data_IF_309965788005
#
_entry.id   IF_309965788005
#
_cell.length_a   1.000
_cell.length_b   1.000
_cell.length_c   1.000
_cell.angle_alpha   90.00
_cell.angle_beta   90.00
_cell.angle_gamma   90.00
#
_symmetry.space_group_name_H-M   'P 1'
#
loop_
_entity.id
_entity.type
_entity.pdbx_description
1 polymer ?
#
# COMPACT_ATOMS: atom_id res chain seq x y z
N UNK A 1 5.70 -6.70 45.66
CA UNK A 1 4.58 -6.73 44.75
C UNK A 1 4.05 -5.42 43.96
N UNK A 2 5.62 -5.39 43.20
CA UNK A 2 5.15 -4.00 42.56
C UNK A 2 4.22 -3.94 41.06
N UNK A 3 3.65 -3.37 40.63
CA UNK A 3 2.12 -3.78 39.80
C UNK A 3 3.25 -3.26 38.48
N UNK A 4 3.46 -3.79 37.70
CA UNK A 4 3.87 -3.01 35.89
C UNK A 4 2.78 -2.30 35.45
N UNK A 5 3.17 -1.37 36.36
CA UNK A 5 2.07 0.15 35.76
C UNK A 5 2.66 1.06 34.92
N UNK A 6 2.56 1.10 33.27
CA UNK A 6 2.49 1.51 32.43
C UNK A 6 2.89 2.70 32.85
N UNK A 7 4.18 3.24 32.22
CA UNK A 7 4.79 4.70 32.38
C UNK A 7 3.95 5.63 31.21
N UNK A 8 3.73 5.18 30.36
CA UNK A 8 2.51 5.85 29.10
C UNK A 8 1.61 6.40 30.18
N UNK A 9 0.69 5.64 30.49
CA UNK A 9 -0.42 5.51 31.30
C UNK A 9 -0.20 6.93 32.70
N UNK A 10 1.03 6.66 33.16
CA UNK A 10 1.50 7.87 34.65
C UNK A 10 1.23 9.32 33.71
N UNK A 11 1.50 9.57 32.77
CA UNK A 11 1.61 10.63 31.61
C UNK A 11 0.51 11.56 31.71
N UNK A 12 -0.53 10.64 31.46
CA UNK A 12 -1.71 11.17 31.80
C UNK A 12 -2.64 12.58 33.31
N UNK A 13 -1.80 11.57 34.06
CA UNK A 13 -2.26 12.11 35.43
C UNK A 13 -1.33 13.81 35.96
N UNK A 14 -0.47 13.89 35.02
CA UNK A 14 0.39 15.21 35.43
C UNK A 14 -0.67 16.25 36.25
N UNK A 15 0.03 16.81 36.97
CA UNK A 15 -0.59 17.78 37.89
C UNK A 15 -0.24 18.68 37.43
N UNK A 16 -1.44 19.82 37.06
CA UNK A 16 -1.24 21.06 36.25
C UNK A 16 0.02 22.17 37.15
N UNK A 17 0.06 21.90 38.39
CA UNK A 17 1.07 22.95 39.28
C UNK A 17 3.16 22.66 38.64
N UNK A 18 2.78 21.20 38.45
CA UNK A 18 4.24 20.41 37.86
C UNK A 18 3.91 20.73 36.47
N UNK A 19 5.54 21.16 36.18
CA UNK A 19 5.93 21.55 34.69
C UNK A 19 6.02 20.20 33.86
N UNK A 20 6.07 20.11 32.66
CA UNK A 20 6.11 18.70 32.19
C UNK A 20 7.43 17.86 32.25
N UNK A 21 8.32 18.48 32.24
CA UNK A 21 9.74 18.31 32.82
C UNK A 21 9.94 17.93 33.97
N UNK A 22 9.29 18.46 35.15
CA UNK A 22 9.69 18.07 36.34
C UNK A 22 9.03 17.11 36.28
N UNK A 23 7.69 16.56 36.27
CA UNK A 23 7.20 15.24 36.51
C UNK A 23 7.67 14.08 35.65
N UNK A 24 8.59 14.12 34.31
CA UNK A 24 9.01 13.55 34.22
C UNK A 24 10.34 12.71 34.66
N UNK A 25 11.05 13.95 35.00
CA UNK A 25 12.17 14.05 35.92
C UNK A 25 11.69 12.77 37.48
N UNK A 26 10.60 13.23 37.74
CA UNK A 26 9.70 12.67 39.02
C UNK A 26 9.32 11.20 38.43
N UNK A 27 8.54 11.00 37.41
CA UNK A 27 8.08 9.34 36.86
C UNK A 27 9.80 8.50 36.79
N UNK A 28 10.95 9.13 36.27
CA UNK A 28 12.22 8.25 36.09
C UNK A 28 12.85 8.03 38.04
N UNK A 29 11.90 8.35 38.73
CA UNK A 29 12.68 8.01 39.82
C UNK A 29 11.67 7.24 40.25
N UNK A 30 10.63 6.75 39.87
CA UNK A 30 9.60 6.02 40.78
C UNK A 30 9.73 4.56 39.47
N UNK A 31 9.89 5.17 37.88
CA UNK A 31 10.01 3.87 37.00
C UNK A 31 11.61 3.70 36.49
N UNK A 32 12.72 2.95 37.33
CA UNK A 32 13.81 2.81 37.22
C UNK A 32 14.44 2.64 35.68
N UNK A 33 14.69 2.92 34.81
CA UNK A 33 14.81 2.32 33.44
C UNK A 33 15.18 0.84 33.33
N UNK A 34 14.32 0.19 33.12
CA UNK A 34 14.28 -1.58 32.18
C UNK A 34 15.76 -1.54 32.06
N UNK A 35 16.95 -2.53 32.50
CA UNK A 35 18.08 -2.54 32.19
C UNK A 35 17.73 -3.71 30.53
N UNK A 36 18.35 -3.07 29.49
CA UNK A 36 20.16 -2.34 29.64
C UNK A 36 20.13 -1.19 29.67
N UNK A 37 21.25 -0.69 30.83
CA UNK A 37 21.65 0.80 30.84
C UNK A 37 21.86 1.57 29.15
N UNK A 38 21.84 2.70 29.49
CA UNK A 38 22.03 2.81 27.79
C UNK A 38 23.85 2.86 27.37
N UNK A 39 24.00 3.01 26.27
CA UNK A 39 25.40 2.24 25.95
C UNK A 39 26.45 3.43 25.85
N UNK A 40 26.38 4.53 25.98
CA UNK A 40 27.16 5.53 26.86
C UNK A 40 27.85 5.38 27.85
N UNK A 41 28.84 5.95 28.02
CA UNK A 41 29.93 5.42 29.31
C UNK A 41 29.34 7.01 30.68
N UNK A 42 28.37 7.50 30.08
CA UNK A 42 27.88 8.14 31.45
C UNK A 42 26.52 7.70 31.90
N UNK A 43 25.92 7.07 31.26
CA UNK A 43 24.62 6.11 31.73
C UNK A 43 23.52 7.00 31.04
N UNK A 44 24.12 8.06 30.33
CA UNK A 44 23.05 9.20 30.28
C UNK A 44 22.15 9.04 28.62
N UNK A 45 20.47 8.76 28.56
CA UNK A 45 20.15 8.44 27.27
C UNK A 45 19.80 9.78 26.93
N UNK A 46 20.38 11.38 27.48
CA UNK A 46 20.05 12.43 26.62
C UNK A 46 21.43 12.46 25.94
N UNK A 47 22.75 11.73 26.57
CA UNK A 47 23.78 12.36 25.47
C UNK A 47 23.83 11.28 24.63
N UNK A 48 23.37 9.97 24.13
CA UNK A 48 23.06 9.09 23.63
C UNK A 48 22.10 9.82 22.35
N UNK A 49 21.15 10.21 22.51
CA UNK A 49 20.12 10.62 21.81
C UNK A 49 20.58 12.03 20.85
N UNK A 50 20.97 12.90 21.90
CA UNK A 50 22.55 13.83 20.88
C UNK A 50 23.17 13.46 20.09
N UNK A 51 23.55 12.30 20.62
CA UNK A 51 24.86 11.40 19.25
C UNK A 51 24.76 11.07 18.78
N UNK A 52 23.26 10.63 18.90
CA UNK A 52 22.42 9.92 17.34
C UNK A 52 21.59 11.29 16.41
N UNK A 53 21.41 12.21 16.87
CA UNK A 53 21.26 13.52 16.59
C UNK A 53 22.13 14.28 15.64
N UNK A 54 23.25 13.91 16.52
CA UNK A 54 24.30 14.51 15.29
C UNK A 54 24.76 13.79 14.35
N UNK A 55 24.72 12.33 14.44
CA UNK A 55 24.99 11.34 13.52
C UNK A 55 23.95 11.24 12.03
N UNK A 56 22.58 11.34 12.64
CA UNK A 56 21.66 11.86 11.63
C UNK A 56 22.26 13.10 10.84
N UNK A 57 22.54 14.25 11.62
CA UNK A 57 22.64 15.52 10.63
C UNK A 57 24.39 14.99 9.50
N UNK A 58 24.78 13.91 10.42
CA UNK A 58 26.33 13.95 9.32
C UNK A 58 25.94 13.12 8.39
N UNK A 59 25.01 12.04 8.59
CA UNK A 59 25.14 11.23 7.36
C UNK A 59 23.80 11.83 6.71
N UNK A 60 23.29 12.93 7.07
CA UNK A 60 22.57 13.38 5.73
C UNK A 60 22.97 14.14 5.09
N UNK A 61 24.47 15.38 5.55
CA UNK A 61 24.99 16.18 5.17
C UNK A 61 26.35 15.34 4.00
N UNK A 62 26.68 14.08 4.20
CA UNK A 62 27.54 12.88 3.67
C UNK A 62 26.31 12.61 2.13
N UNK A 63 24.88 12.04 2.26
CA UNK A 63 23.82 11.90 1.17
C UNK A 63 24.05 12.98 0.55
N UNK A 64 23.86 14.06 1.02
CA UNK A 64 23.69 15.28 0.03
C UNK A 64 25.22 15.76 -0.68
N UNK A 65 26.10 15.31 -0.21
CA UNK A 65 27.72 15.58 -0.31
C UNK A 65 27.76 14.20 -2.02
N UNK A 66 27.39 13.02 -1.22
CA UNK A 66 27.34 12.56 -2.63
C UNK A 66 26.10 12.11 -3.82
N UNK A 67 25.00 13.02 -3.60
CA UNK A 67 24.04 13.24 -4.39
C UNK A 67 24.56 14.49 -5.51
N UNK A 68 25.43 15.93 -4.92
CA UNK A 68 25.96 16.36 -5.70
C UNK A 68 27.04 16.07 -6.48
N UNK A 69 27.84 15.20 -5.96
CA UNK A 69 28.84 14.75 -6.75
C UNK A 69 28.72 13.91 -7.38
N UNK A 70 27.67 12.84 -8.07
CA UNK A 70 26.85 12.38 -8.80
C UNK A 70 25.87 12.87 -9.64
N UNK A 71 25.75 13.98 -9.36
CA UNK A 71 24.67 15.24 -10.36
C UNK A 71 26.11 16.21 -11.28
N UNK A 72 27.39 16.32 -10.70
CA UNK A 72 28.14 16.54 -11.29
C UNK A 72 28.90 15.57 -12.77
N UNK A 73 28.96 14.47 -12.41
CA UNK A 73 29.26 13.53 -13.29
C UNK A 73 28.49 12.96 -14.71
N UNK A 74 27.06 13.82 -14.70
CA UNK A 74 25.97 13.65 -15.88
C UNK A 74 26.12 14.50 -16.49
N UNK A 75 27.38 16.13 -16.24
CA UNK A 75 26.94 17.68 -16.95
C UNK A 75 28.41 17.51 -17.37
N UNK A 76 29.47 16.38 -17.48
CA UNK A 76 30.26 16.62 -18.42
C UNK A 76 29.59 16.38 -19.70
N UNK A 77 30.07 17.74 -20.49
CA UNK A 77 30.27 17.93 -22.48
C UNK A 77 31.14 16.81 -22.78
N UNK A 78 30.89 15.38 -23.61
CA UNK A 78 32.18 14.82 -24.26
C UNK A 78 32.26 15.40 -25.19
N UNK A 79 33.61 16.34 -24.94
CA UNK A 79 34.72 17.13 -26.05
C UNK A 79 34.94 16.09 -26.64
N UNK A 80 34.70 16.37 -28.36
CA UNK A 80 34.98 15.34 -28.92
C UNK A 80 36.17 16.16 -29.93
N UNK A 81 37.44 15.31 -30.21
CA UNK A 81 38.71 15.85 -30.49
C UNK A 81 38.49 16.16 -31.91
N UNK A 82 38.44 17.13 -32.96
CA UNK A 82 39.20 17.58 -34.45
C UNK A 82 39.33 18.32 -34.66
N UNK A 83 41.01 18.35 -35.05
CA UNK A 83 41.84 19.60 -35.53
C UNK A 83 41.38 20.31 -36.82
N UNK A 84 42.24 21.35 -36.89
CA UNK A 84 41.58 22.69 -37.46
C UNK A 84 41.46 23.20 -38.74
N UNK A 85 40.74 23.76 -39.38
CA UNK A 85 40.84 25.11 -40.53
C UNK A 85 40.42 26.10 -40.27
N UNK A 86 41.31 26.91 -40.05
CA UNK A 86 41.16 28.58 -40.96
C UNK A 86 39.99 29.13 -40.99
N UNK A 87 40.30 30.54 -40.27
CA UNK A 87 40.67 32.37 -40.71
C UNK A 87 39.47 32.91 -40.22
N UNK A 88 39.24 34.06 -40.11
CA UNK A 88 38.53 34.95 -39.92
C UNK A 88 37.61 36.17 -40.28
N UNK A 89 36.91 36.71 -39.45
CA UNK A 89 36.10 37.47 -39.50
C UNK A 89 35.11 38.26 -38.46
N UNK A 90 35.47 39.23 -37.85
CA UNK A 90 34.59 40.49 -36.42
C UNK A 90 32.82 40.48 -37.21
N UNK A 91 31.82 41.03 -36.71
CA UNK A 91 31.51 41.79 -36.61
C UNK A 91 30.71 42.09 -35.30
N UNK A 92 30.95 43.28 -33.81
CA UNK A 92 30.19 43.18 -32.91
C UNK A 92 28.50 43.43 -33.10
N UNK A 93 27.81 43.59 -32.41
CA UNK A 93 26.88 43.79 -31.82
C UNK A 93 25.57 43.04 -30.69
N UNK A 94 26.01 44.31 -29.49
CA UNK A 94 25.27 43.75 -28.33
C UNK A 94 23.85 43.90 -28.05
N UNK A 95 23.03 43.07 -27.94
CA UNK A 95 21.76 42.46 -27.64
C UNK A 95 21.48 41.77 -26.51
N UNK A 96 20.72 42.49 -25.67
CA UNK A 96 20.83 41.86 -23.90
C UNK A 96 19.46 41.34 -24.23
N UNK A 97 19.09 39.42 -23.76
CA UNK A 97 18.14 39.72 -23.52
C UNK A 97 17.57 38.97 -22.00
N UNK A 98 16.23 39.26 -22.01
CA UNK A 98 15.69 39.14 -20.47
C UNK A 98 15.34 37.83 -20.52
N UNK A 99 16.71 37.01 -19.07
CA UNK A 99 16.18 36.02 -19.03
C UNK A 99 15.03 35.72 -17.59
N UNK A 100 14.07 34.97 -18.55
CA UNK A 100 12.94 34.40 -18.10
C UNK A 100 13.10 33.05 -17.58
N UNK A 101 13.38 32.35 -16.20
CA UNK A 101 13.84 31.20 -16.40
C UNK A 101 12.65 30.05 -16.09
N UNK A 102 12.15 29.48 -16.66
CA UNK A 102 11.47 28.44 -16.83
C UNK A 102 12.42 27.70 -15.72
N UNK A 103 12.06 27.33 -14.59
CA UNK A 103 12.13 25.63 -13.60
C UNK A 103 11.79 24.56 -14.85
N UNK A 104 12.29 24.19 -15.84
CA UNK A 104 12.06 23.07 -16.18
C UNK A 104 12.23 21.89 -14.81
N UNK A 105 11.34 21.58 -14.10
CA UNK A 105 11.41 20.55 -12.78
C UNK A 105 12.06 19.49 -13.94
N UNK A 106 13.29 18.95 -14.24
CA UNK A 106 13.97 17.91 -14.51
C UNK A 106 13.30 16.71 -13.39
N UNK A 107 11.90 16.13 -13.28
CA UNK A 107 11.53 15.18 -12.49
C UNK A 107 12.11 13.78 -13.18
N UNK A 108 13.27 13.42 -11.76
CA UNK A 108 13.77 12.58 -11.89
C UNK A 108 12.79 11.40 -12.02
N UNK A 109 12.52 10.75 -13.45
CA UNK A 109 11.85 9.60 -13.96
C UNK A 109 12.57 8.56 -12.89
N UNK A 110 12.22 7.47 -12.16
CA UNK A 110 13.02 6.72 -11.84
C UNK A 110 13.00 5.66 -12.51
N UNK A 111 14.16 5.38 -12.74
CA UNK A 111 15.12 4.43 -13.63
C UNK A 111 14.16 2.40 -14.13
N UNK A 112 13.14 2.32 -14.60
CA UNK A 112 12.67 1.39 -15.16
C UNK A 112 13.94 0.06 -14.71
N UNK A 113 14.64 0.39 -15.27
CA UNK A 113 16.18 -0.65 -15.47
C UNK A 113 16.84 -0.88 -14.78
N UNK A 114 16.50 -0.26 -13.30
CA UNK A 114 16.56 -0.95 -11.82
C UNK A 114 15.92 -1.76 -11.60
N UNK A 115 14.80 -1.74 -11.45
CA UNK A 115 13.53 -3.22 -10.99
C UNK A 115 14.07 -4.33 -11.95
N UNK A 116 13.83 -3.88 -13.43
CA UNK A 116 14.19 -4.97 -14.18
C UNK A 116 15.34 -5.95 -14.08
N UNK A 117 16.90 -5.57 -13.15
CA UNK A 117 17.65 -6.73 -13.35
C UNK A 117 17.19 -7.61 -11.89
N UNK A 118 16.58 -6.83 -10.92
CA UNK A 118 16.50 -7.84 -9.90
C UNK A 118 15.37 -8.94 -10.44
N UNK A 119 13.78 -8.58 -10.95
CA UNK A 119 13.15 -9.38 -11.18
C UNK A 119 13.79 -10.32 -12.30
N UNK A 120 15.02 -10.46 -13.02
CA UNK A 120 15.40 -11.26 -13.77
C UNK A 120 15.73 -12.72 -13.01
N UNK A 121 15.91 -12.75 -11.91
CA UNK A 121 16.81 -13.50 -10.91
C UNK A 121 15.20 -14.33 -10.84
N UNK A 122 14.19 -14.22 -11.21
CA UNK A 122 13.09 -14.97 -10.69
C UNK A 122 12.47 -15.75 -11.35
N UNK A 123 12.29 -17.27 -11.11
CA UNK A 123 12.37 -18.40 -11.97
C UNK A 123 11.04 -17.87 -12.64
N UNK A 124 10.32 -18.24 -13.94
CA UNK A 124 9.51 -18.11 -14.66
C UNK A 124 8.66 -16.44 -14.95
N UNK A 125 9.90 -15.68 -15.02
CA UNK A 125 9.56 -14.28 -15.32
C UNK A 125 9.44 -13.65 -16.82
N UNK A 126 9.86 -14.96 -17.70
CA UNK A 126 9.57 -14.69 -18.93
C UNK A 126 8.58 -13.85 -19.39
N UNK A 127 7.43 -14.43 -19.55
CA UNK A 127 6.89 -13.84 -19.99
C UNK A 127 5.99 -12.53 -19.56
N UNK A 128 6.36 -11.72 -18.43
CA UNK A 128 6.25 -10.89 -17.73
C UNK A 128 7.59 -10.08 -18.26
N UNK A 129 8.43 -10.46 -18.54
CA UNK A 129 9.69 -9.57 -19.00
C UNK A 129 9.36 -8.85 -20.48
N UNK A 130 9.24 -10.15 -21.13
CA UNK A 130 8.90 -9.62 -22.96
C UNK A 130 7.81 -8.36 -22.76
N UNK A 131 6.54 -8.36 -21.74
CA UNK A 131 5.55 -8.23 -21.61
C UNK A 131 6.25 -6.34 -21.51
N UNK A 132 6.86 -6.47 -20.40
CA UNK A 132 7.24 -5.20 -19.44
C UNK A 132 8.52 -4.64 -20.95
N UNK A 133 9.21 -5.46 -21.91
CA UNK A 133 10.21 -4.43 -23.00
C UNK A 133 9.29 -3.90 -23.57
N UNK A 134 8.25 -4.96 -24.16
CA UNK A 134 6.96 -4.29 -25.10
C UNK A 134 6.28 -2.88 -24.79
N UNK A 135 5.86 -3.30 -23.73
CA UNK A 135 5.62 -1.76 -22.67
C UNK A 135 6.52 -0.53 -22.74
N UNK A 136 8.05 -0.80 -22.47
CA UNK A 136 9.23 0.29 -22.04
C UNK A 136 8.77 0.83 -23.91
N UNK A 137 9.36 0.27 -24.79
CA UNK A 137 9.10 0.56 -26.07
C UNK A 137 7.76 1.25 -26.59
N UNK A 138 7.05 0.67 -26.40
CA UNK A 138 6.00 1.65 -26.40
C UNK A 138 6.13 3.24 -25.92
N UNK A 139 5.98 3.00 -24.67
CA UNK A 139 6.00 4.48 -23.90
C UNK A 139 7.22 4.89 -24.51
N UNK A 140 8.21 4.96 -24.95
CA UNK A 140 9.01 5.61 -25.06
C UNK A 140 9.01 6.16 -26.42
N UNK A 141 8.14 5.58 -27.02
CA UNK A 141 7.72 6.05 -28.88
C UNK A 141 6.71 7.00 -28.72
N UNK A 142 5.70 6.82 -27.43
CA UNK A 142 4.21 7.92 -27.28
C UNK A 142 4.66 8.75 -27.26
N UNK A 143 4.27 10.14 -27.86
CA UNK A 143 4.23 11.32 -27.58
C UNK A 143 2.85 11.47 -26.79
N UNK A 144 2.69 12.00 -25.67
CA UNK A 144 1.68 11.97 -24.47
C UNK A 144 0.67 13.10 -25.63
N UNK A 145 1.16 14.40 -26.14
CA UNK A 145 0.03 15.03 -26.77
C UNK A 145 -0.44 14.31 -28.11
N UNK A 146 0.23 13.41 -28.61
CA UNK A 146 -0.44 12.71 -30.09
C UNK A 146 -0.74 11.29 -30.45
N UNK A 147 -1.00 11.27 -29.18
CA UNK A 147 -1.36 9.78 -29.30
C UNK A 147 -2.58 9.79 -29.72
N UNK A 148 -2.44 8.85 -30.93
CA UNK A 148 -3.59 7.57 -31.50
C UNK A 148 -4.56 7.01 -30.70
N UNK A 149 -5.78 6.82 -31.43
CA UNK A 149 -6.85 6.28 -30.72
C UNK A 149 -6.13 4.12 -30.47
N UNK A 150 -5.32 4.02 -32.08
CA UNK A 150 -5.32 2.82 -31.84
C UNK A 150 -3.38 2.61 -30.96
N UNK A 151 -2.96 3.69 -30.95
CA UNK A 151 -1.84 3.82 -30.08
C UNK A 151 -2.40 3.55 -28.50
N UNK A 152 -3.21 4.11 -27.95
CA UNK A 152 -4.01 3.72 -26.54
C UNK A 152 -4.65 2.61 -26.12
N UNK A 153 -5.13 1.99 -27.13
CA UNK A 153 -5.39 0.33 -27.13
C UNK A 153 -4.41 -0.53 -27.04
N UNK A 154 -3.41 0.04 -27.67
CA UNK A 154 -2.24 -0.98 -28.13
C UNK A 154 -1.83 -0.74 -26.46
N UNK A 155 -1.29 0.09 -26.15
CA UNK A 155 -1.13 0.76 -24.71
C UNK A 155 -1.66 -0.30 -23.43
N UNK A 156 -3.11 0.28 -23.31
CA UNK A 156 -4.42 -0.50 -22.07
C UNK A 156 -3.79 -2.22 -22.78
N UNK A 157 -3.31 -2.58 -24.24
CA UNK A 157 -3.40 -3.75 -24.40
C UNK A 157 -1.81 -4.57 -23.43
N UNK A 158 -1.15 -3.67 -23.96
CA UNK A 158 0.56 -4.07 -23.47
C UNK A 158 0.39 -3.97 -21.55
N UNK A 159 -0.01 -3.42 -21.46
CA UNK A 159 0.00 -2.72 -19.43
C UNK A 159 -1.34 -3.75 -19.01
N UNK A 160 -2.04 -4.30 -19.62
CA UNK A 160 -2.67 -5.36 -19.15
C UNK A 160 -2.26 -7.35 -19.53
N UNK A 161 -1.42 -7.01 -20.12
CA UNK A 161 -0.32 -8.58 -20.16
C UNK A 161 0.77 -8.33 -19.52
N UNK A 162 0.94 -7.14 -19.01
CA UNK A 162 2.62 -6.83 -18.07
C UNK A 162 1.44 -7.17 -16.76
N UNK A 163 0.30 -6.42 -16.51
CA UNK A 163 -0.94 -7.11 -15.19
C UNK A 163 -1.06 -8.32 -15.37
N UNK A 164 -1.14 -8.99 -16.10
CA UNK A 164 -1.64 -10.70 -16.00
C UNK A 164 -0.37 -11.48 -15.80
N UNK A 165 0.83 -10.82 -16.38
CA UNK A 165 1.87 -11.70 -15.89
C UNK A 165 2.72 -11.06 -14.77
N UNK A 166 2.17 -10.44 -13.98
CA UNK A 166 2.09 -10.19 -12.51
C UNK A 166 1.21 -10.71 -11.80
N UNK A 167 -0.15 -11.21 -12.34
CA UNK A 167 -0.75 -12.06 -11.80
C UNK A 167 -0.42 -13.05 -11.87
N UNK A 168 -0.17 -13.88 -12.57
CA UNK A 168 0.92 -15.36 -12.97
C UNK A 168 1.58 -15.97 -11.79
N UNK A 169 2.20 -14.70 -11.68
CA UNK A 169 2.93 -14.78 -10.72
C UNK A 169 2.69 -14.66 -9.16
N UNK A 170 2.18 -13.75 -8.99
CA UNK A 170 1.68 -13.17 -7.70
C UNK A 170 0.46 -14.27 -7.12
N UNK A 171 -0.05 -15.21 -7.94
CA UNK A 171 -0.62 -16.30 -8.17
C UNK A 171 -0.35 -17.64 -6.90
N UNK A 172 0.85 -18.00 -7.48
CA UNK A 172 2.29 -18.77 -6.41
C UNK A 172 2.18 -18.19 -5.40
N UNK A 173 2.66 -16.93 -5.19
CA UNK A 173 2.94 -16.26 -3.89
C UNK A 173 1.77 -16.32 -2.90
N UNK A 174 0.42 -16.00 -3.21
CA UNK A 174 -0.43 -16.02 -2.15
C UNK A 174 -1.20 -17.16 -2.07
N UNK A 175 -0.52 -18.18 -2.67
CA UNK A 175 -1.61 -19.55 -2.94
C UNK A 175 -0.48 -20.52 -1.90
N UNK A 176 1.02 -20.24 -2.26
CA UNK A 176 2.03 -21.21 -2.07
C UNK A 176 2.45 -21.31 -0.08
N UNK A 177 2.55 -22.03 0.46
CA UNK A 177 2.70 -22.12 1.73
C UNK A 177 4.49 -22.54 1.96
N UNK A 178 5.38 -23.23 1.07
CA UNK A 178 6.28 -23.96 1.18
C UNK A 178 7.45 -22.99 1.13
N UNK A 179 7.46 -22.02 -0.12
CA UNK A 179 8.87 -20.92 -0.55
C UNK A 179 9.62 -20.08 0.06
N UNK A 180 10.30 -20.21 -0.30
CA UNK A 180 11.47 -19.39 0.72
C UNK A 180 11.04 -17.88 1.09
N UNK A 181 10.10 -17.33 2.25
CA UNK A 181 9.25 -16.13 2.16
C UNK A 181 10.11 -14.88 2.12
N UNK A 182 11.66 -14.82 2.42
CA UNK A 182 12.40 -13.60 2.34
C UNK A 182 12.51 -13.03 1.20
N UNK A 183 12.11 -14.13 0.35
CA UNK A 183 12.71 -13.45 -1.23
C UNK A 183 11.52 -13.34 -1.76
N UNK A 184 10.08 -13.89 -1.39
CA UNK A 184 8.74 -13.27 -1.53
C UNK A 184 8.63 -12.00 -0.82
N UNK A 185 8.69 -12.00 -0.25
CA UNK A 185 8.46 -10.47 0.45
C UNK A 185 9.17 -9.56 -0.33
N UNK A 186 10.25 -9.69 -0.46
CA UNK A 186 11.25 -8.69 -1.42
C UNK A 186 10.41 -8.33 -2.96
N UNK A 187 10.07 -9.45 -3.51
CA UNK A 187 9.17 -9.54 -4.74
C UNK A 187 7.87 -9.16 -4.60
N UNK A 188 6.99 -8.81 -3.80
CA UNK A 188 5.92 -8.19 -3.56
C UNK A 188 6.05 -6.91 -3.20
N UNK A 189 7.13 -6.38 -2.67
CA UNK A 189 7.49 -4.85 -2.39
C UNK A 189 7.95 -4.62 -3.99
N UNK A 190 8.18 -4.87 -4.86
CA UNK A 190 8.82 -5.04 -5.92
C UNK A 190 8.41 -4.79 -7.08
N UNK A 191 6.81 -6.05 -6.75
CA UNK A 191 5.31 -5.68 -8.13
C UNK A 191 4.83 -4.09 -7.60
N UNK A 192 5.38 -4.15 -6.14
CA UNK A 192 4.67 -2.79 -5.53
C UNK A 192 4.73 -1.83 -6.31
N UNK A 193 6.41 -1.56 -6.23
CA UNK A 193 7.01 -0.37 -7.04
C UNK A 193 6.44 -0.24 -8.71
N UNK A 194 6.52 -1.16 -9.56
CA UNK A 194 6.19 -1.63 -10.87
C UNK A 194 4.72 -1.48 -11.22
N UNK A 195 4.28 -1.47 -10.42
CA UNK A 195 2.56 -1.24 -10.71
C UNK A 195 1.85 -0.05 -10.79
N UNK A 196 2.80 0.35 -9.47
CA UNK A 196 2.80 1.91 -9.15
C UNK A 196 3.21 2.65 -10.50
N UNK A 197 4.51 2.36 -11.12
CA UNK A 197 5.45 2.72 -12.09
C UNK A 197 4.32 2.65 -13.33
N UNK A 198 3.76 1.51 -13.97
CA UNK A 198 2.67 1.13 -14.91
C UNK A 198 1.50 2.33 -15.14
N UNK A 199 0.91 2.34 -13.79
CA UNK A 199 -0.12 3.26 -13.70
C UNK A 199 -0.12 4.45 -13.58
N UNK A 200 1.44 5.41 -13.39
CA UNK A 200 1.66 6.77 -13.16
C UNK A 200 2.18 6.86 -14.56
N UNK A 201 2.57 6.19 -15.34
CA UNK A 201 2.89 5.50 -16.94
C UNK A 201 1.35 5.83 -17.92
N UNK A 202 0.80 4.95 -17.79
CA UNK A 202 -0.20 4.51 -18.27
C UNK A 202 -1.34 5.34 -17.80
N UNK A 203 -2.16 5.67 -17.25
CA UNK A 203 -2.97 6.54 -16.74
C UNK A 203 -2.95 7.78 -17.43
N UNK A 204 -2.22 8.90 -17.50
CA UNK A 204 -2.45 9.96 -17.68
C UNK A 204 -2.49 9.77 -19.33
N UNK A 205 -2.04 9.13 -20.25
CA UNK A 205 -2.47 8.31 -21.53
C UNK A 205 -3.61 8.20 -21.99
N UNK A 206 -3.52 7.06 -20.79
CA UNK A 206 -5.59 7.27 -21.29
C UNK A 206 -6.65 8.06 -20.76
N UNK A 207 -6.54 8.56 -19.80
CA UNK A 207 -7.47 9.55 -19.40
C UNK A 207 -7.41 11.29 -20.31
N UNK A 208 -6.50 11.46 -21.36
CA UNK A 208 -6.49 13.16 -21.53
C UNK A 208 -7.55 12.73 -22.45
N UNK A 209 -8.73 12.00 -23.43
CA UNK A 209 -9.67 12.59 -24.30
C UNK A 209 -11.06 11.95 -24.17
N UNK A 210 -11.53 12.42 -23.51
CA UNK A 210 -13.12 11.64 -22.69
C UNK A 210 -13.93 10.60 -23.43
N UNK A 211 -13.85 11.29 -24.67
CA UNK A 211 -15.11 10.48 -25.61
C UNK A 211 -14.76 8.82 -25.70
N UNK A 212 -13.36 8.53 -25.95
CA UNK A 212 -13.32 6.88 -26.14
C UNK A 212 -12.67 6.53 -24.84
N UNK A 213 -12.75 7.04 -23.63
CA UNK A 213 -11.68 6.71 -22.29
C UNK A 213 -12.86 6.06 -20.99
N UNK A 214 -13.99 5.83 -21.20
CA UNK A 214 -14.79 5.17 -20.82
C UNK A 214 -14.32 3.83 -20.75
N UNK A 215 -14.77 3.09 -22.12
CA UNK A 215 -14.44 1.71 -22.04
C UNK A 215 -12.92 1.30 -21.93
N UNK A 216 -12.15 2.20 -22.26
CA UNK A 216 -10.72 1.46 -22.24
C UNK A 216 -10.03 1.43 -20.97
N UNK A 217 -10.57 2.61 -19.79
CA UNK A 217 -10.53 2.80 -18.95
C UNK A 217 -11.30 1.08 -17.66
N UNK A 218 -12.50 1.58 -18.21
CA UNK A 218 -13.28 0.28 -17.25
C UNK A 218 -12.61 -0.90 -17.91
N UNK A 219 -11.90 -1.40 -19.15
CA UNK A 219 -11.37 -2.52 -18.91
C UNK A 219 -9.97 -2.63 -18.43
N UNK A 220 -8.95 -1.57 -17.71
CA UNK A 220 -7.62 -1.94 -17.21
C UNK A 220 -8.41 -1.88 -15.75
N UNK A 221 -9.75 -1.56 -15.44
CA UNK A 221 -10.00 -1.09 -13.83
C UNK A 221 -10.67 -3.07 -14.12
N UNK A 222 -11.25 -3.49 -14.42
CA UNK A 222 -12.07 -4.94 -14.76
C UNK A 222 -10.33 -5.70 -15.09
N UNK A 223 -9.42 -5.62 -15.42
CA UNK A 223 -8.30 -6.36 -15.67
C UNK A 223 -7.63 -6.02 -13.87
N UNK A 224 -7.34 -4.55 -13.21
CA UNK A 224 -6.94 -4.78 -12.25
C UNK A 224 -8.14 -5.68 -11.00
N UNK A 225 -8.92 -5.17 -11.03
CA UNK A 225 -9.85 -5.85 -9.98
C UNK A 225 -9.41 -7.34 -10.08
N UNK A 226 -9.95 -8.14 -10.97
CA UNK A 226 -9.69 -9.46 -11.28
C UNK A 226 -8.58 -10.26 -11.31
N UNK A 227 -7.34 -9.31 -11.76
CA UNK A 227 -6.11 -10.09 -11.92
C UNK A 227 -5.26 -9.97 -10.64
N UNK A 228 -5.23 -8.30 -10.18
CA UNK A 228 -4.52 -8.49 -8.79
C UNK A 228 -5.21 -8.31 -7.18
N UNK A 229 -6.62 -6.88 -7.13
CA UNK A 229 -7.28 -6.84 -6.50
C UNK A 229 -8.07 -7.86 -5.76
N UNK A 230 -8.37 -8.93 -6.65
CA UNK A 230 -9.47 -10.24 -5.77
C UNK A 230 -8.70 -10.88 -5.16
N UNK A 231 -7.60 -11.75 -6.15
CA UNK A 231 -6.51 -12.63 -5.52
C UNK A 231 -6.23 -12.12 -4.18
N UNK A 232 -5.27 -10.65 -4.37
CA UNK A 232 -5.12 -10.26 -2.78
C UNK A 232 -6.25 -10.52 -1.57
N UNK A 233 -7.04 -9.27 -1.97
CA UNK A 233 -8.37 -9.82 -0.55
C UNK A 233 -8.51 -11.36 -0.10
N UNK A 234 -8.69 -12.18 -1.14
CA UNK A 234 -9.00 -13.37 -0.77
C UNK A 234 -7.87 -14.53 -0.19
N UNK A 235 -6.34 -13.84 -0.50
CA UNK A 235 -5.24 -14.47 0.08
C UNK A 235 -5.23 -13.77 1.52
N UNK A 236 -5.93 -13.00 2.24
CA UNK A 236 -5.49 -12.49 3.91
C UNK A 236 -6.12 -13.76 4.69
N UNK A 237 -6.82 -14.60 4.08
CA UNK A 237 -7.42 -15.34 5.21
C UNK A 237 -6.54 -16.82 4.80
N UNK A 238 -6.32 -17.27 3.66
CA UNK A 238 -4.98 -18.09 3.94
C UNK A 238 -4.03 -17.91 4.51
N UNK A 239 -3.45 -16.89 4.25
CA UNK A 239 -1.73 -16.18 4.43
C UNK A 239 -2.06 -16.24 6.29
N UNK A 240 -3.25 -15.62 6.62
CA UNK A 240 -3.38 -15.58 8.32
C UNK A 240 -3.12 -16.89 8.59
N UNK A 241 -3.76 -17.97 8.52
CA UNK A 241 -3.83 -19.43 8.65
C UNK A 241 -2.70 -19.98 8.76
N UNK A 242 -2.02 -20.01 7.24
CA UNK A 242 -0.36 -20.67 7.08
C UNK A 242 0.27 -19.82 8.03
N UNK A 243 0.52 -18.39 8.42
CA UNK A 243 1.55 -18.19 9.44
C UNK A 243 1.39 -18.32 11.34
N UNK A 244 -0.28 -18.17 11.31
CA UNK A 244 0.05 -18.62 12.16
C UNK A 244 -0.20 -20.18 12.57
N UNK A 245 -0.25 -20.68 11.99
CA UNK A 245 -0.38 -22.21 12.09
C UNK A 245 1.65 -22.57 12.16
N UNK A 246 1.90 -21.98 11.56
CA UNK A 246 3.24 -21.99 11.02
C UNK A 246 4.34 -21.19 12.44
N UNK A 247 3.98 -20.63 12.51
CA UNK A 247 4.06 -19.52 13.94
C UNK A 247 4.41 -20.30 15.66
N UNK A 248 3.05 -20.75 15.59
CA UNK A 248 2.43 -21.65 17.03
C UNK A 248 2.43 -23.25 16.64
N UNK A 249 3.50 -23.98 16.21
CA UNK A 249 3.55 -25.33 15.66
C UNK A 249 3.71 -26.13 17.14
N UNK A 250 2.87 -27.52 16.88
CA UNK A 250 3.14 -28.38 17.70
C UNK A 250 4.01 -29.04 18.42
N UNK A 251 5.13 -28.71 17.55
CA UNK A 251 6.35 -28.99 17.56
C UNK A 251 7.71 -28.02 17.43
N UNK A 252 8.23 -27.55 18.11
CA UNK A 252 9.20 -26.27 17.43
C UNK A 252 9.86 -26.42 16.83
N UNK A 253 9.75 -25.33 16.00
CA UNK A 253 10.83 -25.14 14.75
C UNK A 253 11.61 -24.04 14.66
N UNK A 254 13.41 -24.51 14.43
CA UNK A 254 13.89 -23.49 14.66
C UNK A 254 13.92 -21.95 14.15
N UNK A 255 13.25 -21.93 13.46
CA UNK A 255 12.62 -20.51 12.60
C UNK A 255 11.83 -19.82 12.29
N UNK A 256 11.34 -18.86 12.34
CA UNK A 256 10.21 -17.52 12.31
C UNK A 256 9.87 -17.80 10.82
N UNK A 257 8.55 -17.92 11.09
CA UNK A 257 8.03 -17.98 9.56
C UNK A 257 8.25 -16.95 8.85
N UNK A 258 8.46 -16.27 7.94
CA UNK A 258 8.42 -14.79 7.75
C UNK A 258 7.01 -14.07 7.08
N UNK A 259 5.99 -13.43 7.18
CA UNK A 259 4.94 -12.85 7.14
C UNK A 259 5.14 -12.09 6.13
N UNK A 260 4.05 -12.26 4.93
CA UNK A 260 4.25 -11.75 3.91
C UNK A 260 2.69 -11.23 3.94
N UNK A 261 1.78 -11.18 5.28
CA UNK A 261 0.85 -10.21 5.08
C UNK A 261 1.04 -8.84 5.10
N UNK A 262 2.05 -8.05 5.38
CA UNK A 262 2.28 -6.23 5.47
C UNK A 262 2.79 -6.31 3.70
N UNK A 263 3.43 -7.22 3.58
CA UNK A 263 3.79 -7.13 1.86
C UNK A 263 2.96 -7.30 0.56
N UNK A 264 1.95 -7.67 1.19
CA UNK A 264 0.52 -8.01 0.28
C UNK A 264 -0.98 -7.06 0.59
N UNK A 265 -0.66 -6.22 1.99
CA UNK A 265 -1.48 -4.98 1.83
C UNK A 265 -0.52 -4.24 1.67
N UNK A 266 0.61 -3.72 1.49
CA UNK A 266 1.17 -2.55 1.17
C UNK A 266 1.21 -2.92 -0.56
N UNK A 267 1.13 -3.82 -1.45
CA UNK A 267 0.83 -3.75 -3.09
C UNK A 267 -0.51 -3.44 -3.17
N UNK A 268 -1.57 -3.96 -2.62
CA UNK A 268 -2.88 -3.17 -2.55
C UNK A 268 -2.56 -1.63 -2.60
N UNK A 269 -1.96 -1.32 -1.15
CA UNK A 269 -2.18 0.31 -1.10
C UNK A 269 -1.61 0.84 -2.12
N UNK A 270 -0.28 0.88 -2.73
CA UNK A 270 0.30 1.48 -3.59
C UNK A 270 -0.72 1.45 -5.21
N UNK A 271 -0.89 0.05 -5.38
CA UNK A 271 -1.66 0.32 -6.44
C UNK A 271 -3.59 0.64 -6.22
N UNK A 272 -3.71 0.86 -5.34
CA UNK A 272 -5.04 1.30 -5.48
C UNK A 272 -4.58 3.25 -5.08
N UNK A 273 -4.08 3.49 -4.50
CA UNK A 273 -3.11 4.83 -4.30
C UNK A 273 -3.25 5.26 -6.15
N UNK A 274 -2.49 4.85 -6.72
CA UNK A 274 -2.14 5.35 -7.74
C UNK A 274 -3.27 5.20 -8.90
N UNK A 275 -4.63 4.52 -8.27
CA UNK A 275 -6.10 5.05 -9.02
C UNK A 275 -6.66 5.97 -8.22
N UNK A 276 -6.41 6.56 -6.94
CA UNK A 276 -7.25 7.59 -6.30
C UNK A 276 -6.96 8.75 -7.09
N UNK A 277 -5.95 8.79 -8.18
CA UNK A 277 -6.14 10.20 -9.21
C UNK A 277 -7.10 10.10 -10.28
N UNK A 278 -7.67 9.08 -10.26
CA UNK A 278 -8.29 9.05 -11.87
C UNK A 278 -9.95 9.59 -11.37
N UNK A 279 -10.50 10.35 -12.47
CA UNK A 279 -11.52 10.87 -12.36
C UNK A 279 -12.96 9.86 -11.57
N UNK A 280 -13.72 10.58 -10.45
CA UNK A 280 -14.49 9.96 -9.82
C UNK A 280 -15.49 8.97 -10.52
N UNK A 281 -16.07 8.99 -11.28
CA UNK A 281 -16.99 7.93 -11.94
C UNK A 281 -15.77 6.75 -12.21
N UNK A 282 -14.79 6.43 -12.80
CA UNK A 282 -13.96 4.97 -12.35
C UNK A 282 -13.51 4.87 -11.53
N UNK A 283 -13.37 5.73 -10.10
CA UNK A 283 -13.05 5.59 -8.66
C UNK A 283 -14.17 4.63 -8.04
N UNK A 284 -15.48 4.99 -8.21
CA UNK A 284 -16.55 4.31 -7.61
C UNK A 284 -16.79 3.20 -8.26
N UNK A 285 -16.63 2.75 -9.36
CA UNK A 285 -16.82 1.48 -9.73
C UNK A 285 -15.71 0.84 -9.25
N UNK A 286 -14.56 1.20 -9.22
CA UNK A 286 -13.46 0.23 -9.12
C UNK A 286 -13.78 0.32 -7.13
N UNK A 287 -13.91 1.28 -6.69
CA UNK A 287 -13.89 1.08 -5.09
C UNK A 287 -15.86 0.35 -4.78
N UNK A 288 -16.72 0.23 -5.34
CA UNK A 288 -17.82 -0.68 -5.16
C UNK A 288 -17.03 -2.27 -5.55
N UNK A 289 -16.54 -2.47 -6.48
CA UNK A 289 -16.42 -3.88 -6.94
C UNK A 289 -15.50 -4.36 -5.93
N UNK A 290 -14.71 -3.37 -5.31
CA UNK A 290 -13.64 -3.95 -4.18
C UNK A 290 -13.95 -4.32 -3.05
N UNK A 291 -14.73 -3.26 -2.87
CA UNK A 291 -15.84 -3.43 -1.12
C UNK A 291 -16.64 -4.80 -1.21
N UNK A 292 -17.39 -4.71 -2.52
CA UNK A 292 -18.43 -5.78 -2.53
C UNK A 292 -17.62 -7.12 -1.81
N UNK A 293 -16.81 -7.32 -2.68
CA UNK A 293 -15.59 -8.66 -3.05
C UNK A 293 -15.41 -8.37 -1.25
N UNK A 294 -14.44 -7.15 -0.81
CA UNK A 294 -13.72 -7.07 0.62
C UNK A 294 -15.25 -7.73 1.59
N UNK A 295 -16.51 -7.37 1.34
CA UNK A 295 -17.28 -7.39 2.22
C UNK A 295 -18.10 -9.09 2.01
N UNK A 296 -17.92 -9.54 1.11
CA UNK A 296 -17.88 -11.13 0.62
C UNK A 296 -16.77 -12.05 1.25
N UNK A 297 -15.77 -11.71 1.23
CA UNK A 297 -14.97 -12.12 1.98
C UNK A 297 -14.55 -12.05 3.70
N UNK A 298 -15.28 -10.61 4.28
CA UNK A 298 -15.79 -10.86 5.46
C UNK A 298 -16.24 -11.94 6.23
N UNK A 299 -17.72 -11.69 5.11
CA UNK A 299 -18.94 -12.57 5.43
C UNK A 299 -18.79 -14.36 5.28
N UNK A 300 -17.29 -14.62 4.46
CA UNK A 300 -17.11 -15.74 4.85
C UNK A 300 -16.55 -16.45 6.09
N UNK A 301 -15.78 -15.35 7.00
CA UNK A 301 -15.01 -15.45 8.51
C UNK A 301 -16.81 -16.10 9.56
N UNK A 302 -17.84 -15.47 8.79
CA UNK A 302 -19.17 -15.71 9.82
C UNK A 302 -20.11 -16.52 9.62
N UNK A 303 -20.29 -17.21 10.13
CA UNK A 303 -20.36 -17.53 11.95
C UNK A 303 -19.12 -18.10 11.81
N UNK A 304 -18.53 -17.64 13.22
CA UNK A 304 -17.46 -18.49 13.55
C UNK A 304 -17.57 -19.77 14.14
N UNK A 305 -16.62 -20.60 13.59
CA UNK A 305 -16.78 -22.09 13.48
C UNK A 305 -16.59 -22.73 15.38
N UNK A 306 -17.39 -23.53 16.02
CA UNK A 306 -18.11 -23.61 17.07
C UNK A 306 -16.52 -24.10 17.60
N UNK A 307 -15.84 -23.53 18.49
CA UNK A 307 -14.52 -23.32 19.14
C UNK A 307 -14.33 -24.76 19.93
N UNK A 308 -14.19 -25.94 19.43
CA UNK A 308 -13.27 -26.86 20.66
C UNK A 308 -12.58 -26.22 21.36
N UNK A 309 -12.07 -26.36 22.63
CA UNK A 309 -10.56 -26.09 23.39
C UNK A 309 -9.47 -26.64 23.12
N UNK A 310 -9.20 -27.11 21.57
CA UNK A 310 -7.90 -27.26 20.72
C UNK A 310 -6.98 -26.79 20.75
N UNK A 311 -5.72 -26.62 20.33
CA UNK A 311 -4.35 -26.05 20.24
C UNK A 311 -5.01 -25.02 19.08
N UNK A 312 -5.78 -26.56 17.74
CA UNK A 312 -5.72 -25.83 16.22
C UNK A 312 -6.65 -24.95 16.15
N UNK A 313 -7.58 -25.19 17.51
CA UNK A 313 -9.16 -24.25 17.16
C UNK A 313 -8.63 -22.74 17.61
N UNK A 314 -7.67 -22.56 18.64
CA UNK A 314 -7.19 -21.17 18.82
C UNK A 314 -6.40 -20.73 18.12
N UNK A 315 -5.62 -21.63 17.41
CA UNK A 315 -4.90 -20.63 15.87
C UNK A 315 -5.66 -20.25 15.13
N UNK A 316 -6.43 -21.35 14.61
CA UNK A 316 -7.68 -20.82 13.57
C UNK A 316 -8.41 -19.78 14.01
N UNK A 317 -8.63 -19.47 15.38
CA UNK A 317 -9.56 -18.16 15.75
C UNK A 317 -8.89 -17.31 15.65
N UNK A 318 -7.04 -17.44 16.31
CA UNK A 318 -6.30 -15.79 16.23
C UNK A 318 -5.83 -15.32 14.59
N UNK A 319 -5.74 -16.56 13.63
CA UNK A 319 -5.74 -16.34 12.14
C UNK A 319 -7.03 -15.56 11.81
N UNK A 320 -8.67 -15.84 11.90
CA UNK A 320 -9.44 -15.36 11.74
C UNK A 320 -10.01 -13.89 11.81
N UNK A 321 -9.12 -13.88 13.09
CA UNK A 321 -8.99 -12.28 13.87
C UNK A 321 -8.38 -11.49 13.31
N UNK A 322 -6.81 -12.15 12.69
CA UNK A 322 -5.93 -11.23 11.81
C UNK A 322 -6.71 -10.97 10.58
N UNK A 323 -7.21 -11.91 10.21
CA UNK A 323 -7.46 -11.94 8.52
C UNK A 323 -8.90 -10.33 8.77
N UNK A 324 -10.05 -10.98 9.61
CA UNK A 324 -11.00 -9.71 9.95
C UNK A 324 -9.75 -8.33 10.13
N UNK A 325 -9.15 -8.38 10.51
CA UNK A 325 -7.83 -6.84 10.29
C UNK A 325 -7.86 -6.32 9.46
N UNK A 326 -6.83 -7.44 8.26
CA UNK A 326 -6.71 -7.01 7.13
C UNK A 326 -7.96 -6.30 6.20
N UNK A 327 -8.60 -7.65 6.08
CA UNK A 327 -10.10 -6.79 4.98
C UNK A 327 -10.63 -5.35 5.85
N UNK A 328 -10.97 -5.57 7.03
CA UNK A 328 -11.21 -4.22 7.76
C UNK A 328 -10.52 -3.13 7.53
N UNK A 329 -8.85 -3.47 7.49
CA UNK A 329 -8.07 -2.27 7.05
C UNK A 329 -8.24 -1.83 5.52
N UNK A 330 -8.61 -2.96 4.73
CA UNK A 330 -8.98 -2.52 3.23
C UNK A 330 -10.13 -1.86 2.99
N UNK A 331 -11.33 -2.05 3.86
CA UNK A 331 -12.41 -1.39 3.75
C UNK A 331 -12.28 0.49 4.09
N UNK A 332 -11.82 0.21 5.13
CA UNK A 332 -10.52 1.66 5.38
C UNK A 332 -10.30 2.10 4.44
N UNK A 333 -9.59 2.22 3.54
CA UNK A 333 -8.57 2.13 2.48
C UNK A 333 -9.41 3.21 1.33
N UNK A 334 -10.89 1.99 1.33
CA UNK A 334 -11.65 1.94 0.24
C UNK A 334 -12.74 3.49 0.38
N UNK A 335 -13.34 3.31 1.96
CA UNK A 335 -14.25 4.44 2.34
C UNK A 335 -13.32 5.50 2.84
N UNK A 336 -11.87 6.00 2.96
CA UNK A 336 -11.09 7.28 3.60
C UNK A 336 -11.46 8.18 2.78
N UNK A 337 -11.57 8.48 1.08
CA UNK A 337 -11.41 9.20 0.59
C UNK A 337 -12.79 10.44 0.25
N UNK A 338 -13.49 10.93 0.59
CA UNK A 338 -14.90 11.12 0.85
C UNK A 338 -14.62 12.37 -1.04
N UNK A 339 -13.42 12.48 -1.67
CA UNK A 339 -13.26 13.35 -2.93
C UNK A 339 -14.09 13.51 -4.24
N UNK A 340 -14.34 11.83 -4.00
CA UNK A 340 -14.91 11.48 -5.25
C UNK A 340 -16.68 10.93 -5.57
N UNK A 341 -17.39 11.57 -4.92
CA UNK A 341 -19.21 11.03 -5.27
C UNK A 341 -19.56 11.35 -6.74
N UNK A 342 -19.97 10.79 -7.71
CA UNK A 342 -20.65 11.59 -8.38
C UNK A 342 -21.92 11.91 -7.87
N UNK A 343 -22.35 13.04 -8.35
CA UNK A 343 -23.73 13.80 -7.92
C UNK A 343 -24.55 12.63 -8.42
N UNK A 344 -25.34 11.77 -7.78
CA UNK A 344 -26.63 11.37 -8.21
C UNK A 344 -27.04 11.31 -9.21
N UNK A 345 -27.62 11.20 -10.06
CA UNK A 345 -28.10 10.99 -11.21
C UNK A 345 -29.23 10.70 -10.69
N UNK A 346 -30.36 11.77 -10.35
CA UNK A 346 -31.57 11.32 -9.75
C UNK A 346 -32.84 10.60 -10.99
N UNK A 347 -32.36 9.74 -11.55
CA UNK A 347 -33.43 8.95 -12.31
C UNK A 347 -34.06 7.81 -11.36
N UNK A 348 -34.96 8.75 -10.93
CA UNK A 348 -36.07 7.83 -9.97
C UNK A 348 -36.77 6.39 -10.25
N UNK A 349 -35.98 5.49 -10.76
CA UNK A 349 -36.16 4.47 -11.27
C UNK A 349 -35.01 3.26 -10.46
N UNK A 350 -35.56 3.15 -9.26
CA UNK A 350 -35.23 2.34 -8.21
C UNK A 350 -34.99 1.14 -8.65
N UNK A 351 -33.46 0.70 -8.56
CA UNK A 351 -33.14 -0.55 -9.52
C UNK A 351 -32.85 -0.68 -7.78
N UNK A 352 -34.17 -2.21 -7.61
CA UNK A 352 -33.66 -3.53 -6.31
C UNK A 352 -32.06 -3.73 -6.18
N UNK A 353 -31.56 -3.40 -5.48
CA UNK A 353 -30.29 -3.54 -4.85
C UNK A 353 -29.23 -2.63 -5.59
N UNK A 354 -29.44 -1.18 -4.81
CA UNK A 354 -28.37 -0.52 -5.08
C UNK A 354 -27.25 -0.95 -4.33
N UNK A 355 -25.75 -0.36 -4.77
CA UNK A 355 -24.39 -0.22 -3.62
C UNK A 355 -24.71 -0.40 -2.94
N UNK A 356 -25.27 0.58 -1.98
CA UNK A 356 -25.38 1.15 -0.84
C UNK A 356 -26.32 0.31 0.07
N UNK A 357 -27.21 0.07 -0.47
CA UNK A 357 -27.99 -1.26 -0.08
C UNK A 357 -27.10 -3.02 0.53
N UNK A 358 -26.50 -3.05 -0.67
CA UNK A 358 -25.95 -4.22 -0.50
C UNK A 358 -24.64 -4.50 0.54
N UNK A 359 -24.24 -3.26 0.35
CA UNK A 359 -22.94 -2.92 1.59
C UNK A 359 -23.63 -2.71 2.83
N UNK A 360 -24.64 -2.27 3.00
CA UNK A 360 -25.07 -1.83 4.74
C UNK A 360 -25.99 -3.45 4.67
N UNK A 361 -26.67 -3.92 4.08
CA UNK A 361 -26.83 -5.36 4.35
C UNK A 361 -26.04 -6.30 4.62
N UNK A 362 -24.65 -6.20 3.85
CA UNK A 362 -23.74 -6.66 3.91
C UNK A 362 -22.70 -7.09 5.46
N UNK A 363 -22.62 -5.57 5.79
CA UNK A 363 -22.39 -5.27 7.24
C UNK A 363 -23.29 -5.62 7.98
N UNK A 364 -24.30 -4.88 8.03
CA UNK A 364 -25.01 -5.34 9.25
C UNK A 364 -25.43 -6.44 9.42
N UNK A 365 -25.35 -7.82 8.30
CA UNK A 365 -25.28 -8.77 8.12
C UNK A 365 -24.19 -9.53 9.61
N UNK A 366 -22.56 -9.02 9.18
CA UNK A 366 -21.92 -9.61 9.99
C UNK A 366 -21.79 -9.21 11.40
N UNK A 367 -22.30 -7.57 11.65
CA UNK A 367 -22.31 -7.44 13.14
C UNK A 367 -23.07 -8.00 13.93
N UNK A 368 -24.56 -8.57 13.24
CA UNK A 368 -25.82 -9.17 13.83
C UNK A 368 -25.31 -10.79 14.32
N UNK A 369 -24.00 -11.24 13.35
CA UNK A 369 -23.52 -12.67 13.41
C UNK A 369 -22.30 -12.19 14.88
N UNK A 370 -21.76 -11.23 14.74
CA UNK A 370 -20.84 -11.02 15.50
C UNK A 370 -21.84 -10.98 17.44
N UNK A 371 -22.75 -10.13 17.03
CA UNK A 371 -23.58 -10.07 18.51
C UNK A 371 -24.46 -11.35 18.94
N UNK A 372 -23.67 -12.01 19.52
CA UNK A 372 -23.89 -13.75 19.85
C UNK A 372 -24.94 -12.79 21.31
N UNK A 373 -26.41 -13.37 21.28
CA UNK A 373 -27.51 -13.03 22.53
C UNK A 373 -26.70 -13.66 23.61
N UNK A 374 -26.60 -12.44 24.64
CA UNK A 374 -26.60 -13.42 26.20
C UNK A 374 -27.15 -14.01 26.66
N UNK A 375 -28.52 -14.86 26.46
CA UNK A 375 -29.28 -15.56 26.92
C UNK A 375 -29.07 -16.88 26.13
N UNK A 376 -27.90 -16.72 25.14
CA UNK A 376 -27.86 -18.16 24.82
C UNK A 376 -26.39 -18.84 25.04
N UNK A 377 -25.90 -18.37 26.59
CA UNK A 377 -24.45 -18.64 27.01
C UNK A 377 -24.13 -20.60 27.54
N UNK A 378 -25.68 -21.46 27.12
CA UNK A 378 -25.38 -22.41 27.05
C UNK A 378 -25.09 -23.32 25.66
N UNK A 379 -25.50 -22.85 24.50
CA UNK A 379 -25.21 -23.14 23.47
C UNK A 379 -24.03 -23.49 22.52
N UNK A 380 -22.63 -23.40 23.94
CA UNK A 380 -21.11 -23.96 22.85
C UNK A 380 -21.01 -22.51 21.95
N UNK A 381 -21.57 -22.02 21.14
CA UNK A 381 -21.19 -20.59 20.56
C UNK A 381 -20.56 -20.29 20.93
N UNK A 382 -18.62 -20.04 20.25
CA UNK A 382 -17.82 -19.10 20.59
C UNK A 382 -18.02 -17.92 20.55
N UNK A 383 -18.35 -17.24 21.85
CA UNK A 383 -18.87 -15.94 21.38
C UNK A 383 -17.45 -14.59 20.68
N UNK A 384 -17.98 -14.22 19.66
CA UNK A 384 -17.01 -13.07 18.80
C UNK A 384 -16.42 -12.31 19.81
N UNK A 385 -15.08 -11.99 19.21
CA UNK A 385 -14.20 -11.07 20.49
C UNK A 385 -14.57 -10.00 20.42
N UNK A 386 -15.17 -8.99 21.47
CA UNK A 386 -15.32 -7.52 21.56
C UNK A 386 -14.59 -6.79 20.75
N UNK A 387 -13.27 -7.27 20.38
CA UNK A 387 -11.95 -7.06 19.00
C UNK A 387 -12.77 -7.03 17.80
N UNK A 388 -13.30 -7.90 17.22
CA UNK A 388 -13.92 -8.12 16.00
C UNK A 388 -14.58 -7.51 15.88
N UNK A 389 -15.52 -7.39 16.90
CA UNK A 389 -16.71 -6.27 16.72
C UNK A 389 -16.31 -4.87 16.51
N UNK A 390 -15.58 -4.58 17.68
CA UNK A 390 -15.51 -3.37 16.89
C UNK A 390 -14.58 -3.27 16.05
N UNK A 391 -13.63 -3.61 15.57
CA UNK A 391 -13.23 -3.38 13.81
C UNK A 391 -14.40 -3.32 13.03
N UNK A 392 -15.34 -4.71 13.13
CA UNK A 392 -16.46 -4.43 11.76
C UNK A 392 -17.25 -3.01 12.15
N UNK A 393 -17.48 -2.69 13.71
CA UNK A 393 -18.16 -1.01 13.99
C UNK A 393 -17.37 -0.09 13.69
N UNK A 394 -16.19 0.09 13.54
CA UNK A 394 -15.23 0.91 12.81
C UNK A 394 -15.11 1.18 11.37
N UNK A 395 -15.39 -0.21 10.78
CA UNK A 395 -15.73 -0.08 9.35
C UNK A 395 -16.88 0.82 8.72
N UNK A 396 -18.35 0.00 9.75
CA UNK A 396 -19.30 -0.01 9.63
C UNK A 396 -19.78 2.16 9.78
N UNK A 397 -18.64 2.48 10.82
CA UNK A 397 -19.11 3.75 10.70
C UNK A 397 -18.35 4.55 9.95
N UNK A 398 -16.99 4.21 9.28
CA UNK A 398 -16.78 5.18 8.67
C UNK A 398 -17.05 4.87 7.19
N UNK A 399 -17.83 3.85 6.77
CA UNK A 399 -19.29 3.72 5.81
C UNK A 399 -19.86 4.61 5.85
N UNK A 400 -20.31 4.85 7.15
CA UNK A 400 -21.65 6.09 7.47
C UNK A 400 -20.89 7.59 7.04
N UNK A 401 -19.75 7.94 7.31
CA UNK A 401 -19.27 8.92 7.03
C UNK A 401 -18.95 9.01 5.64
N UNK A 402 -18.13 8.45 4.85
CA UNK A 402 -18.37 7.94 3.52
C UNK A 402 -19.80 8.14 2.53
N UNK A 403 -20.91 7.65 3.34
CA UNK A 403 -22.35 7.52 2.47
C UNK A 403 -22.86 8.93 2.68
N UNK A 404 -23.09 9.69 3.74
CA UNK A 404 -23.22 10.88 4.25
C UNK A 404 -22.57 11.87 3.39
N UNK A 405 -21.08 11.93 3.40
CA UNK A 405 -20.76 12.90 2.48
C UNK A 405 -21.41 12.73 1.04
N UNK A 406 -21.92 11.72 0.49
CA UNK A 406 -22.52 11.30 -1.11
C UNK A 406 -23.95 12.40 -0.53
N UNK A 407 -25.03 12.04 0.32
CA UNK A 407 -26.24 13.05 -0.05
C UNK A 407 -25.50 14.44 0.13
#
# INVERSE_FOLDING_TARGET
>A
MVSDADPLAALKYKPNDVSCASYVLQLRTVFPASQPAPPTSDGSWRTHALSLEKEMVDLKQKYDAERIKSAGILSQPSSSTEPPSSNPSTTTTKKKPKKKSSDKTNSARPKLESIQVEIATIPGSASLFSSLSSFQQLTTSLNIDETTPAQRSLLLRTTQLVISGMADFLQPILTSATSTVASQSTTLLRFSDLMSQLLSTTLPILIRKPTTVSTLMNKLLDCMISSIFTPITQSFIPLCDHFLSDLFPLRPTESIPADLRPAVLQLFQSSFTSLVSIPSAFQHNLRNSLALTTVTQLQTLFPAPASAKTHVSRVRSLARKDAVSYLCTTLHLLFASPACFPVPVTTPEEAPNSFEQRITDGLTKIVRQCRVPANEANSGAEIVDEVEHGMVLGVLEQYWKYSSTVQ
#
